data_IF_898409701403
#
_entry.id   IF_898409701403
#
_cell.length_a   1.000
_cell.length_b   1.000
_cell.length_c   1.000
_cell.angle_alpha   90.00
_cell.angle_beta   90.00
_cell.angle_gamma   90.00
#
_symmetry.space_group_name_H-M   'P 1'
#
loop_
_entity.id
_entity.type
_entity.pdbx_description
1 polymer ?
#
# COMPACT_ATOMS: atom_id res chain seq x y z
N UNK A 1 -20.24 -18.99 7.44
CA UNK A 1 -19.17 -18.43 7.73
C UNK A 1 -19.79 -17.71 8.77
N UNK A 2 -19.11 -17.44 9.76
CA UNK A 2 -19.78 -16.59 11.19
C UNK A 2 -18.50 -15.10 11.04
N UNK A 3 -19.31 -14.54 10.60
CA UNK A 3 -18.45 -13.23 10.38
C UNK A 3 -17.91 -12.91 12.23
N UNK A 4 -16.42 -12.90 12.49
CA UNK A 4 -15.93 -12.77 13.28
C UNK A 4 -16.37 -11.53 14.51
N UNK A 5 -16.95 -10.39 13.18
CA UNK A 5 -17.27 -9.07 13.68
C UNK A 5 -18.43 -8.78 13.62
N UNK A 6 -18.95 -8.11 14.47
CA UNK A 6 -20.73 -7.46 14.21
C UNK A 6 -20.63 -6.63 12.99
N UNK A 7 -21.80 -6.56 11.72
CA UNK A 7 -22.38 -5.34 11.25
C UNK A 7 -22.14 -4.05 11.89
N UNK A 8 -21.20 -3.06 11.42
CA UNK A 8 -21.10 -1.90 11.40
C UNK A 8 -21.84 -0.70 10.71
N UNK A 9 -21.99 0.44 11.02
CA UNK A 9 -22.88 1.39 10.23
C UNK A 9 -21.88 2.33 9.73
N UNK A 10 -22.22 2.48 8.57
CA UNK A 10 -21.21 4.36 7.85
C UNK A 10 -21.37 5.12 9.00
N UNK A 11 -19.89 5.53 8.89
CA UNK A 11 -19.99 7.01 10.14
C UNK A 11 -20.05 8.30 9.40
N UNK A 12 -20.73 8.35 8.07
CA UNK A 12 -21.45 9.28 7.04
C UNK A 12 -22.68 9.74 7.87
N UNK A 13 -22.80 10.91 8.42
CA UNK A 13 -23.88 11.39 9.17
C UNK A 13 -25.45 11.25 8.10
N UNK A 14 -26.30 10.44 7.97
CA UNK A 14 -27.25 10.32 7.18
C UNK A 14 -27.04 9.60 6.18
N UNK A 15 -26.07 8.50 6.08
CA UNK A 15 -26.10 7.38 5.61
C UNK A 15 -26.46 5.92 5.81
N UNK A 16 -27.13 5.34 5.61
CA UNK A 16 -27.95 4.24 6.27
C UNK A 16 -27.13 2.88 5.86
N UNK A 17 -25.91 2.69 5.09
CA UNK A 17 -25.37 1.56 4.53
C UNK A 17 -24.80 0.96 5.56
N UNK A 18 -24.96 -0.30 5.84
CA UNK A 18 -24.70 -1.06 7.29
C UNK A 18 -24.00 -2.36 6.85
N UNK A 19 -23.00 -2.89 6.70
CA UNK A 19 -22.41 -3.76 6.80
C UNK A 19 -21.24 -4.48 7.43
N UNK A 20 -20.26 -5.49 6.97
CA UNK A 20 -18.92 -6.10 7.54
C UNK A 20 -18.19 -5.08 7.43
N UNK A 21 -17.20 -4.50 8.35
CA UNK A 21 -16.32 -3.32 9.21
C UNK A 21 -15.76 -2.67 7.62
N UNK A 22 -15.03 -3.75 7.09
CA UNK A 22 -14.01 -3.79 5.82
C UNK A 22 -15.22 -3.29 4.49
N UNK A 23 -16.31 -3.98 4.27
CA UNK A 23 -17.69 -3.28 3.54
C UNK A 23 -17.57 -1.85 3.72
N UNK A 24 -17.91 -1.81 4.98
CA UNK A 24 -18.35 0.18 5.02
C UNK A 24 -16.87 0.97 4.86
N UNK A 25 -15.96 0.55 5.09
CA UNK A 25 -14.47 1.16 4.69
C UNK A 25 -14.47 1.20 3.09
N UNK A 26 -14.87 0.36 2.36
CA UNK A 26 -14.70 0.22 1.06
C UNK A 26 -15.84 1.60 0.69
N UNK A 27 -17.09 0.90 1.22
CA UNK A 27 -18.13 2.07 0.79
C UNK A 27 -17.73 3.29 0.62
N UNK A 28 -17.22 3.87 2.38
CA UNK A 28 -16.71 5.27 2.20
C UNK A 28 -15.63 5.33 1.29
N UNK A 29 -14.80 4.60 0.65
CA UNK A 29 -13.81 4.77 -0.01
C UNK A 29 -14.33 4.95 -1.51
N UNK A 30 -15.31 4.34 -1.57
CA UNK A 30 -16.26 4.42 -3.04
C UNK A 30 -16.96 5.46 -3.84
N UNK A 31 -17.90 6.00 -2.60
CA UNK A 31 -18.48 6.86 -2.32
C UNK A 31 -17.87 8.32 -2.98
N UNK A 32 -18.42 9.77 -3.68
CA UNK A 32 -18.05 9.92 -4.44
C UNK A 32 -17.88 12.09 -4.01
N UNK A 33 -19.01 11.63 -2.99
CA UNK A 33 -19.35 12.87 -2.23
C UNK A 33 -18.37 13.55 -1.25
N UNK A 34 -18.16 14.62 -0.38
CA UNK A 34 -17.74 15.38 -0.01
C UNK A 34 -17.63 14.64 1.85
N UNK A 35 -18.62 14.13 2.01
CA UNK A 35 -19.50 13.52 3.02
C UNK A 35 -18.63 12.30 3.52
N UNK A 36 -18.22 11.42 2.29
CA UNK A 36 -17.53 9.93 2.19
C UNK A 36 -16.27 10.25 1.55
N UNK A 37 -15.69 11.27 2.80
CA UNK A 37 -14.16 11.48 2.18
C UNK A 37 -13.57 11.45 4.21
N UNK A 38 -12.31 10.31 3.61
CA UNK A 38 -12.00 9.99 5.30
C UNK A 38 -11.18 11.56 5.17
N UNK A 39 -10.74 12.26 5.28
CA UNK A 39 -10.32 13.57 5.29
C UNK A 39 -11.75 14.31 6.22
N UNK A 40 -12.50 14.02 6.01
CA UNK A 40 -13.88 14.88 6.82
C UNK A 40 -14.45 13.79 7.75
N UNK A 41 -13.74 12.88 8.23
CA UNK A 41 -13.74 11.83 9.14
C UNK A 41 -12.95 11.66 9.93
N UNK A 42 -13.50 11.38 11.61
CA UNK A 42 -12.05 11.59 12.90
C UNK A 42 -11.47 10.19 12.59
N UNK A 43 -11.17 9.56 11.08
CA UNK A 43 -10.45 8.50 10.97
C UNK A 43 -8.95 8.78 10.00
N UNK A 44 -7.94 8.20 10.16
CA UNK A 44 -6.56 8.01 9.09
C UNK A 44 -6.75 7.75 8.05
N UNK A 45 -7.94 7.49 7.22
CA UNK A 45 -8.17 6.60 6.07
C UNK A 45 -8.78 5.51 6.58
N UNK A 46 -9.29 4.65 5.21
CA UNK A 46 -10.32 2.49 5.54
C UNK A 46 -9.21 2.03 6.67
N UNK A 47 -8.48 1.86 6.52
CA UNK A 47 -7.30 1.17 7.65
C UNK A 47 -7.40 1.79 9.22
N UNK A 48 -7.48 3.03 9.46
CA UNK A 48 -7.79 3.15 11.07
C UNK A 48 -9.33 3.47 11.16
N UNK A 49 -10.41 3.39 10.23
CA UNK A 49 -11.62 2.99 10.57
C UNK A 49 -12.01 2.00 10.70
N UNK A 50 -11.34 0.77 10.26
CA UNK A 50 -10.97 -0.52 10.06
C UNK A 50 -10.94 -1.53 11.58
N UNK A 51 -9.49 -0.47 12.23
CA UNK A 51 -8.99 -1.11 13.40
C UNK A 51 -9.56 -0.44 14.34
N UNK A 52 -10.14 0.82 14.20
CA UNK A 52 -10.57 1.60 15.36
C UNK A 52 -11.71 0.67 15.66
N UNK A 53 -13.02 0.42 14.64
CA UNK A 53 -14.16 -0.78 14.49
C UNK A 53 -14.27 -1.50 15.35
N UNK A 54 -13.16 -2.72 14.90
CA UNK A 54 -12.41 -4.22 15.28
C UNK A 54 -12.28 -3.85 16.52
N UNK A 55 -11.70 -2.91 17.53
CA UNK A 55 -10.95 -2.57 18.87
C UNK A 55 -12.14 -2.37 19.59
N UNK A 56 -13.26 -1.46 19.03
CA UNK A 56 -14.68 -1.18 19.41
C UNK A 56 -15.12 -2.64 19.88
N UNK A 57 -15.66 -3.57 19.17
CA UNK A 57 -16.38 -4.54 19.48
C UNK A 57 -15.83 -5.64 19.86
N UNK A 58 -14.08 -5.81 20.08
CA UNK A 58 -13.37 -6.56 20.88
C UNK A 58 -13.30 -6.15 22.30
N UNK A 59 -13.41 -4.96 22.42
CA UNK A 59 -13.39 -4.27 23.97
C UNK A 59 -15.24 -4.20 24.40
N UNK A 60 -15.91 -4.81 23.56
CA UNK A 60 -17.41 -4.98 23.85
C UNK A 60 -17.42 -6.21 24.24
N UNK A 61 -17.15 -7.12 23.55
CA UNK A 61 -17.25 -8.87 23.40
C UNK A 61 -16.26 -9.04 24.70
N UNK A 62 -15.04 -8.58 25.06
CA UNK A 62 -14.31 -8.69 26.47
C UNK A 62 -15.15 -8.02 27.41
N UNK A 63 -16.03 -7.46 26.92
CA UNK A 63 -16.65 -6.59 28.50
C UNK A 63 -17.62 -7.55 29.71
N UNK A 64 -17.59 -8.51 29.08
CA UNK A 64 -18.30 -9.48 30.41
C UNK A 64 -18.24 -9.68 31.62
N UNK A 65 -16.86 -8.78 32.31
CA UNK A 65 -16.74 -9.27 33.73
C UNK A 65 -16.13 -7.71 34.20
N UNK A 66 -16.72 -7.11 35.45
CA UNK A 66 -16.84 -6.59 36.53
C UNK A 66 -17.88 -5.69 37.23
N UNK A 67 -18.91 -5.93 37.61
CA UNK A 67 -19.47 -4.77 38.45
C UNK A 67 -19.03 -4.86 39.47
N UNK A 68 -18.64 -3.25 40.51
CA UNK A 68 -18.70 -3.05 41.53
C UNK A 68 -18.22 -3.72 42.96
N UNK A 69 -17.52 -2.99 43.32
CA UNK A 69 -17.81 -2.50 44.58
C UNK A 69 -16.57 -1.73 45.30
N UNK A 70 -16.88 -0.44 46.15
CA UNK A 70 -16.27 0.58 46.54
C UNK A 70 -15.54 0.44 48.02
N UNK A 71 -15.02 1.59 48.44
CA UNK A 71 -14.60 2.04 49.30
C UNK A 71 -13.24 1.64 50.43
N UNK A 72 -12.70 2.65 50.48
CA UNK A 72 -11.42 2.71 51.69
C UNK A 72 -10.65 2.27 52.24
N UNK A 73 -9.23 2.98 52.00
CA UNK A 73 -8.10 3.53 53.31
C UNK A 73 -6.59 2.88 53.10
N UNK A 74 -6.24 4.14 53.38
CA UNK A 74 -4.42 4.28 53.80
C UNK A 74 -3.50 3.34 53.36
N UNK A 75 -2.43 3.75 52.89
CA UNK A 75 -0.96 4.18 53.59
C UNK A 75 -0.10 3.03 52.80
N UNK A 76 1.13 3.39 52.17
CA UNK A 76 2.30 2.67 52.49
C UNK A 76 3.14 2.25 50.99
N UNK A 77 3.96 3.38 51.04
CA UNK A 77 5.06 3.44 50.38
C UNK A 77 5.75 1.76 49.82
N UNK A 78 5.66 0.82 48.32
CA UNK A 78 6.74 0.12 48.14
C UNK A 78 6.67 0.22 46.06
N UNK A 79 8.06 0.18 46.02
CA UNK A 79 8.47 0.22 45.07
C UNK A 79 8.68 -0.89 44.36
N UNK A 80 7.46 -1.17 43.25
CA UNK A 80 7.27 -1.79 42.22
C UNK A 80 7.49 -1.58 41.38
N UNK A 81 8.57 -1.75 40.22
CA UNK A 81 8.68 -2.15 38.61
C UNK A 81 7.52 -2.30 38.23
N UNK A 82 6.82 -1.22 37.51
CA UNK A 82 5.64 -1.81 36.56
C UNK A 82 6.43 -2.26 35.31
N UNK A 83 6.06 -3.45 34.91
CA UNK A 83 6.03 -4.40 33.93
C UNK A 83 5.11 -3.55 33.09
N UNK A 84 6.30 -2.96 31.87
CA UNK A 84 5.32 -2.22 30.54
C UNK A 84 4.29 -3.21 30.10
N UNK A 85 2.86 -2.76 29.94
CA UNK A 85 2.02 -3.26 29.55
C UNK A 85 2.86 -4.27 27.94
N UNK A 86 2.62 -5.38 28.72
CA UNK A 86 2.78 -6.47 26.91
C UNK A 86 1.09 -6.43 26.41
N UNK A 87 1.45 -5.05 25.45
CA UNK A 87 0.31 -5.33 23.94
C UNK A 87 0.14 -6.66 23.67
N UNK A 88 -0.87 -7.07 23.04
CA UNK A 88 -1.42 -8.40 22.87
C UNK A 88 -0.40 -8.07 21.51
N UNK A 89 0.42 -9.14 20.80
CA UNK A 89 0.75 -9.14 19.73
C UNK A 89 -0.70 -8.52 18.77
N UNK A 90 0.12 -7.28 18.05
CA UNK A 90 -0.91 -6.65 16.88
C UNK A 90 -1.30 -7.60 15.61
N UNK A 91 -2.36 -7.85 15.71
CA UNK A 91 -2.69 -8.88 14.09
C UNK A 91 -1.87 -8.65 13.37
N UNK A 92 -1.42 -9.14 12.45
CA UNK A 92 -0.17 -8.87 11.47
C UNK A 92 -1.00 -8.19 10.05
N UNK A 93 -0.53 -7.35 9.77
CA UNK A 93 -1.24 -6.22 8.72
C UNK A 93 -2.24 -7.54 7.46
N UNK A 94 -3.22 -7.77 7.90
CA UNK A 94 -4.16 -8.84 6.61
C UNK A 94 -3.51 -8.00 5.25
N UNK A 95 -3.03 -9.11 4.62
CA UNK A 95 -2.32 -8.77 2.87
C UNK A 95 -3.74 -7.96 2.02
N UNK A 96 -3.26 -6.99 1.21
CA UNK A 96 -4.21 -6.24 0.56
C UNK A 96 -5.33 -7.22 -0.65
N UNK A 97 -5.15 -8.62 -0.68
CA UNK A 97 -6.16 -9.13 -1.24
C UNK A 97 -7.26 -10.33 -0.78
N UNK A 98 -8.44 -9.39 -0.30
CA UNK A 98 -9.56 -10.03 0.54
C UNK A 98 -10.49 -10.70 -0.54
N UNK A 99 -11.56 -11.15 0.31
CA UNK A 99 -12.64 -11.86 -0.66
C UNK A 99 -13.33 -11.07 -1.51
N UNK A 100 -13.29 -9.69 -1.44
CA UNK A 100 -14.17 -9.05 -2.91
C UNK A 100 -12.97 -8.97 -3.90
N UNK A 101 -11.73 -8.52 -3.73
CA UNK A 101 -10.65 -8.85 -4.59
C UNK A 101 -10.84 -10.18 -5.55
N UNK A 102 -11.32 -11.26 -4.94
CA UNK A 102 -11.80 -12.27 -5.48
C UNK A 102 -12.92 -12.63 -6.41
N UNK A 103 -13.83 -12.15 -5.63
CA UNK A 103 -15.23 -12.19 -6.20
C UNK A 103 -15.50 -11.04 -7.54
N UNK A 104 -14.97 -9.83 -7.46
CA UNK A 104 -14.92 -8.98 -8.70
C UNK A 104 -14.02 -9.41 -9.74
N UNK A 105 -12.82 -9.99 -9.66
CA UNK A 105 -12.24 -11.60 -10.52
C UNK A 105 -12.84 -12.64 -10.95
N UNK A 106 -13.94 -12.79 -10.38
CA UNK A 106 -14.81 -13.76 -10.79
C UNK A 106 -15.98 -13.36 -11.75
N UNK A 107 -16.39 -12.27 -11.12
CA UNK A 107 -17.16 -10.93 -11.85
C UNK A 107 -16.76 -10.70 -13.28
N UNK A 108 -15.48 -10.46 -13.07
CA UNK A 108 -15.03 -9.96 -14.28
C UNK A 108 -14.71 -11.02 -15.64
N UNK A 109 -14.65 -12.43 -15.19
CA UNK A 109 -14.00 -13.48 -15.70
C UNK A 109 -15.51 -13.87 -16.33
N UNK A 110 -16.74 -14.14 -15.91
CA UNK A 110 -18.27 -14.40 -16.25
C UNK A 110 -18.72 -13.00 -17.18
N UNK A 111 -17.87 -11.57 -16.55
CA UNK A 111 -18.59 -10.79 -17.55
C UNK A 111 -18.18 -10.80 -18.89
N UNK A 112 -16.79 -10.96 -18.99
CA UNK A 112 -16.02 -11.61 -20.40
C UNK A 112 -16.14 -12.65 -21.48
N UNK A 113 -17.02 -13.25 -20.57
CA UNK A 113 -17.52 -14.91 -21.08
C UNK A 113 -19.05 -14.40 -21.79
N UNK A 114 -19.87 -13.88 -20.64
CA UNK A 114 -21.23 -13.44 -21.21
C UNK A 114 -21.57 -12.52 -22.49
N UNK A 115 -20.35 -11.48 -22.76
CA UNK A 115 -19.97 -10.49 -23.41
C UNK A 115 -19.15 -11.00 -24.78
N UNK A 116 -18.92 -12.00 -24.70
CA UNK A 116 -18.56 -12.70 -25.84
C UNK A 116 -16.98 -11.61 -26.71
N UNK A 117 -16.46 -11.43 -25.52
CA UNK A 117 -15.51 -9.95 -25.94
C UNK A 117 -14.26 -10.48 -27.08
N UNK A 118 -14.90 -10.62 -27.80
CA UNK A 118 -13.73 -11.13 -29.14
C UNK A 118 -13.20 -9.40 -29.32
N UNK A 119 -14.13 -8.41 -29.56
CA UNK A 119 -14.04 -6.93 -29.84
C UNK A 119 -14.76 -6.10 -28.94
N UNK A 120 -14.13 -5.25 -28.80
CA UNK A 120 -14.78 -4.59 -27.77
C UNK A 120 -15.74 -3.06 -28.57
N UNK A 121 -15.42 -2.85 -29.78
CA UNK A 121 -16.13 -2.40 -30.76
C UNK A 121 -17.44 -3.01 -30.82
N UNK A 122 -17.82 -3.52 -30.40
CA UNK A 122 -19.01 -4.69 -30.87
C UNK A 122 -20.22 -4.82 -29.46
N UNK A 123 -19.14 -4.00 -28.62
CA UNK A 123 -19.93 -4.12 -27.02
C UNK A 123 -20.72 -2.32 -27.28
N UNK A 124 -22.22 -2.38 -26.37
CA UNK A 124 -22.98 -1.57 -26.34
C UNK A 124 -22.15 -0.41 -24.83
N UNK A 125 -22.78 0.79 -24.99
CA UNK A 125 -22.01 1.39 -24.00
C UNK A 125 -21.97 0.65 -22.57
N UNK A 126 -23.69 0.20 -22.26
CA UNK A 126 -23.69 -0.32 -20.82
C UNK A 126 -22.60 -1.55 -20.56
N UNK A 127 -22.25 -2.50 -21.53
CA UNK A 127 -21.62 -3.17 -21.36
C UNK A 127 -20.04 -2.99 -21.51
N UNK A 128 -19.72 -2.11 -21.79
CA UNK A 128 -18.38 -1.36 -21.75
C UNK A 128 -17.85 -0.73 -20.33
N UNK A 129 -18.98 0.06 -20.38
CA UNK A 129 -19.08 0.61 -18.40
C UNK A 129 -19.14 -0.29 -17.45
N UNK A 130 -19.46 -1.66 -17.46
CA UNK A 130 -19.38 -2.80 -16.55
C UNK A 130 -17.97 -3.05 -16.67
N UNK A 131 -17.32 -3.45 -17.63
CA UNK A 131 -16.01 -3.92 -17.93
C UNK A 131 -15.49 -3.03 -17.69
N UNK A 132 -15.08 -1.67 -17.93
CA UNK A 132 -14.55 -0.36 -17.68
C UNK A 132 -14.34 -0.32 -15.96
N UNK A 133 -15.40 -0.69 -15.00
CA UNK A 133 -15.49 -0.65 -13.44
C UNK A 133 -14.86 -1.58 -13.06
N UNK A 134 -15.18 -2.93 -13.69
CA UNK A 134 -14.84 -4.12 -12.61
C UNK A 134 -12.80 -4.23 -13.31
N UNK A 135 -12.58 -3.70 -14.39
CA UNK A 135 -11.27 -3.22 -14.69
C UNK A 135 -10.61 -2.49 -13.79
N UNK A 136 -11.05 -1.19 -13.58
CA UNK A 136 -10.73 -0.50 -12.95
C UNK A 136 -10.30 -1.02 -11.21
N UNK A 137 -11.56 -1.78 -11.08
CA UNK A 137 -11.82 -2.06 -9.51
C UNK A 137 -10.41 -3.10 -9.33
N UNK A 138 -10.63 -3.96 -10.18
CA UNK A 138 -9.41 -5.31 -9.78
C UNK A 138 -8.21 -4.86 -10.45
N UNK A 139 -7.83 -3.81 -11.42
CA UNK A 139 -6.61 -3.17 -11.40
C UNK A 139 -5.63 -2.65 -10.03
N UNK A 140 -6.52 -1.20 -9.49
CA UNK A 140 -6.41 -0.47 -8.23
C UNK A 140 -6.46 -1.66 -6.87
N UNK A 141 -7.08 -2.91 -6.76
CA UNK A 141 -6.84 -3.61 -5.82
C UNK A 141 -5.29 -4.71 -5.59
N UNK A 142 -5.31 -5.13 -7.18
CA UNK A 142 -4.39 -5.67 -7.38
C UNK A 142 -2.66 -4.47 -7.39
N UNK A 143 -3.11 -3.32 -7.80
CA UNK A 143 -2.22 -2.56 -7.71
C UNK A 143 -1.43 -2.02 -6.32
N UNK A 144 -2.74 -2.12 -4.84
CA UNK A 144 -2.45 -1.96 -3.80
C UNK A 144 -1.94 -2.80 -3.11
N UNK A 145 -2.40 -4.21 -3.15
CA UNK A 145 -1.26 -5.49 -2.77
C UNK A 145 -0.07 -4.80 -3.50
N UNK A 146 0.47 -4.99 -4.51
CA UNK A 146 1.34 -4.89 -5.31
C UNK A 146 2.27 -4.12 -4.48
N UNK A 147 2.11 -2.66 -4.16
CA UNK A 147 2.65 -1.62 -3.40
C UNK A 147 3.21 -2.70 -1.88
N UNK A 148 1.95 -3.11 -1.12
CA UNK A 148 2.49 -3.94 -0.06
C UNK A 148 3.38 -4.76 0.13
N UNK A 149 3.04 -5.52 -1.34
CA UNK A 149 4.52 -6.45 -1.25
C UNK A 149 5.74 -5.86 -1.65
N UNK A 150 5.93 -4.91 -2.69
CA UNK A 150 6.82 -3.77 -2.91
C UNK A 150 7.70 -3.31 -1.85
N UNK A 151 6.70 -2.81 -0.76
CA UNK A 151 7.48 -2.29 0.30
C UNK A 151 7.84 -3.01 1.55
N UNK A 152 7.91 -4.53 1.35
CA UNK A 152 8.15 -5.62 1.89
C UNK A 152 9.43 -6.00 1.48
N UNK A 153 8.92 -6.25 0.15
CA UNK A 153 10.91 -5.87 -0.37
C UNK A 153 11.71 -5.15 -0.74
N UNK A 154 11.55 -3.87 -0.30
CA UNK A 154 12.50 -2.78 0.13
C UNK A 154 12.68 -3.23 1.70
N UNK A 155 12.00 -3.92 2.42
CA UNK A 155 13.23 -4.11 3.96
C UNK A 155 13.58 -5.12 3.52
N UNK A 156 13.27 -6.32 2.36
CA UNK A 156 14.40 -7.67 2.83
C UNK A 156 15.32 -7.47 1.83
N UNK A 157 15.26 -7.00 0.49
CA UNK A 157 16.33 -6.84 -0.64
C UNK A 157 17.01 -5.91 -0.45
N UNK A 158 17.96 -5.93 0.59
CA UNK A 158 18.95 -5.62 0.50
C UNK A 158 20.26 -5.66 -0.40
N UNK A 159 21.14 -4.08 -0.91
CA UNK A 159 21.67 -3.65 -2.09
C UNK A 159 21.25 -3.92 -3.08
N UNK A 160 21.48 -2.89 -4.69
CA UNK A 160 21.05 -2.47 -6.09
C UNK A 160 21.46 -4.28 -6.20
N UNK A 161 20.80 -5.31 -5.99
CA UNK A 161 20.72 -6.44 -6.63
C UNK A 161 19.83 -6.95 -7.40
N UNK A 162 19.63 -7.66 -8.03
CA UNK A 162 18.53 -8.62 -8.72
C UNK A 162 18.17 -10.04 -7.89
N UNK A 163 16.86 -10.38 -8.06
CA UNK A 163 16.64 -11.37 -7.11
C UNK A 163 15.67 -12.03 -8.08
N UNK A 164 15.77 -13.07 -8.33
CA UNK A 164 14.89 -14.40 -9.55
C UNK A 164 13.78 -15.32 -8.43
N UNK A 165 12.82 -15.36 -8.87
CA UNK A 165 11.70 -16.07 -8.40
C UNK A 165 11.23 -17.52 -9.99
N UNK A 166 10.29 -17.95 -9.02
CA UNK A 166 9.81 -18.79 -9.98
C UNK A 166 8.77 -17.82 -11.06
N UNK A 167 8.61 -16.60 -10.90
CA UNK A 167 7.15 -16.07 -11.76
C UNK A 167 7.92 -14.85 -12.29
N UNK A 168 8.79 -14.38 -11.63
CA UNK A 168 10.00 -13.62 -12.41
C UNK A 168 11.34 -12.43 -11.72
N UNK A 169 11.24 -11.64 -11.95
CA UNK A 169 12.02 -11.35 -11.00
C UNK A 169 12.39 -9.42 -10.57
N UNK A 170 13.09 -9.07 -9.50
CA UNK A 170 13.05 -7.85 -8.85
C UNK A 170 14.15 -7.26 -8.72
N UNK A 171 14.26 -6.10 -9.08
CA UNK A 171 15.52 -5.19 -8.76
C UNK A 171 15.22 -4.56 -8.16
N UNK A 172 15.78 -3.60 -6.99
CA UNK A 172 16.18 -2.73 -5.76
C UNK A 172 17.15 -2.14 -6.51
N UNK A 173 16.62 -0.57 -6.83
CA UNK A 173 17.63 0.48 -7.36
C UNK A 173 17.42 1.43 -6.48
N UNK A 174 18.26 2.47 -6.14
CA UNK A 174 18.71 3.70 -5.53
C UNK A 174 18.74 4.76 -6.25
N UNK A 175 17.64 5.61 -6.39
CA UNK A 175 18.45 7.20 -7.19
C UNK A 175 18.35 8.17 -6.12
N UNK A 176 19.45 8.94 -6.76
CA UNK A 176 20.03 10.05 -5.58
C UNK A 176 19.92 11.58 -6.35
N UNK A 177 19.26 12.10 -5.99
CA UNK A 177 18.50 13.43 -6.44
C UNK A 177 19.53 14.03 -5.52
N UNK A 178 20.43 15.37 -6.30
CA UNK A 178 21.06 16.72 -5.83
C UNK A 178 20.62 17.87 -6.14
N UNK A 179 20.13 18.19 -5.04
CA UNK A 179 20.10 19.93 -5.45
C UNK A 179 20.98 20.55 -4.46
N UNK A 180 21.25 21.86 -5.26
CA UNK A 180 21.79 22.68 -4.79
C UNK A 180 21.22 23.14 -3.24
N UNK A 181 22.01 23.46 -2.08
CA UNK A 181 21.75 24.15 -1.29
C UNK A 181 21.66 25.73 -1.24
N UNK A 182 21.24 26.57 -0.66
CA UNK A 182 20.87 27.66 -0.48
C UNK A 182 22.76 28.59 -1.28
N UNK A 183 22.07 29.77 -1.93
CA UNK A 183 23.79 30.04 -2.44
C UNK A 183 24.51 30.48 -1.57
N UNK A 184 24.05 31.29 -0.35
CA UNK A 184 25.08 31.88 0.88
C UNK A 184 25.72 30.45 1.26
N UNK A 185 25.04 29.27 1.77
CA UNK A 185 25.21 28.04 2.03
C UNK A 185 26.05 27.73 1.65
N UNK A 186 25.85 27.64 -0.19
CA UNK A 186 27.24 27.09 -1.17
C UNK A 186 28.37 27.76 -1.20
N UNK A 187 28.29 29.35 -1.01
CA UNK A 187 29.58 30.10 -1.06
C UNK A 187 30.24 29.90 -0.03
N UNK A 188 29.41 29.86 1.50
CA UNK A 188 30.58 29.91 2.70
C UNK A 188 31.22 28.63 2.87
N UNK A 189 30.42 27.38 2.13
CA UNK A 189 31.20 25.98 2.60
C UNK A 189 32.29 26.09 0.99
N UNK A 190 31.95 26.58 -0.23
CA UNK A 190 33.33 26.74 -0.92
C UNK A 190 34.16 27.53 -0.63
N UNK A 191 34.38 28.75 0.19
CA UNK A 191 35.26 29.44 0.42
C UNK A 191 35.92 29.04 1.79
N UNK A 192 35.07 28.24 2.61
CA UNK A 192 36.02 27.29 3.67
C UNK A 192 36.62 26.21 3.27
N UNK A 193 36.69 25.95 1.78
CA UNK A 193 37.11 25.10 1.11
C UNK A 193 38.44 25.05 0.71
N UNK A 194 38.31 27.01 0.35
CA UNK A 194 39.66 27.66 -0.37
C UNK A 194 39.13 27.88 -2.07
N UNK A 195 37.99 27.95 -2.48
CA UNK A 195 37.87 27.75 -3.25
C UNK A 195 36.59 28.92 -3.42
N UNK A 196 37.30 29.89 -4.68
CA UNK A 196 36.46 30.74 -4.41
C UNK A 196 34.64 31.01 -5.63
N UNK A 197 33.90 31.56 -4.67
CA UNK A 197 32.50 31.12 -4.86
C UNK A 197 32.12 31.49 -6.37
N UNK A 198 33.38 32.89 -7.12
CA UNK A 198 32.68 33.30 -8.34
C UNK A 198 33.48 31.73 -9.30
N UNK A 199 34.65 31.26 -9.36
CA UNK A 199 34.83 30.14 -9.97
C UNK A 199 33.64 29.07 -10.05
N UNK A 200 32.54 28.76 -9.42
CA UNK A 200 31.19 28.38 -9.74
C UNK A 200 30.00 28.87 -10.31
N UNK A 201 30.49 30.42 -11.17
CA UNK A 201 29.64 30.94 -11.96
C UNK A 201 28.34 30.89 -11.80
N UNK A 202 27.73 31.46 -11.36
CA UNK A 202 26.45 31.77 -10.47
C UNK A 202 25.75 30.15 -9.89
N UNK A 203 26.57 29.84 -9.18
CA UNK A 203 25.94 28.35 -8.48
C UNK A 203 25.46 27.22 -9.64
N UNK A 204 26.39 27.23 -10.71
CA UNK A 204 25.25 26.55 -11.62
C UNK A 204 25.67 24.88 -11.21
N UNK A 205 24.64 24.09 -11.09
CA UNK A 205 24.95 22.42 -10.57
C UNK A 205 25.88 21.82 -10.72
N UNK A 206 26.33 21.78 -12.21
CA UNK A 206 26.87 21.06 -12.85
C UNK A 206 28.51 21.75 -12.48
N UNK A 207 28.54 22.94 -12.60
CA UNK A 207 30.05 23.49 -11.87
C UNK A 207 30.33 23.37 -11.00
N UNK A 208 29.34 23.58 -9.53
CA UNK A 208 29.83 23.24 -8.31
C UNK A 208 30.24 21.67 -7.93
N UNK A 209 29.48 20.79 -8.76
CA UNK A 209 29.57 19.56 -8.76
C UNK A 209 30.60 19.03 -9.18
N UNK A 210 31.26 19.55 -10.37
CA UNK A 210 32.89 19.70 -10.54
C UNK A 210 33.57 19.77 -9.61
N UNK A 211 33.88 20.96 -9.46
CA UNK A 211 34.58 21.78 -8.30
C UNK A 211 34.89 20.78 -7.35
N UNK A 212 33.53 20.22 -7.05
CA UNK A 212 33.52 19.45 -5.45
C UNK A 212 34.50 18.29 -5.61
N UNK A 213 34.10 17.73 -6.79
CA UNK A 213 34.55 16.39 -7.05
C UNK A 213 36.12 16.36 -7.11
N UNK A 214 36.94 17.39 -7.97
CA UNK A 214 37.59 17.81 -8.85
C UNK A 214 38.96 18.43 -7.35
N UNK A 215 37.98 18.60 -6.11
CA UNK A 215 39.07 18.81 -4.46
C UNK A 215 38.02 18.22 -4.12
N UNK A 216 37.90 17.05 -4.33
CA UNK A 216 37.42 16.20 -2.90
C UNK A 216 36.61 16.57 -1.81
N UNK A 217 35.89 17.70 -2.25
CA UNK A 217 35.01 18.52 -1.10
C UNK A 217 33.45 17.40 -0.54
N UNK A 218 33.21 17.65 0.60
CA UNK A 218 32.13 16.46 0.59
C UNK A 218 30.99 17.16 -0.08
N UNK A 219 29.93 16.19 -0.71
CA UNK A 219 28.87 16.23 -1.50
C UNK A 219 27.76 17.46 -0.55
N UNK A 220 27.71 16.55 0.65
CA UNK A 220 26.61 17.10 1.51
C UNK A 220 26.38 18.37 2.02
N UNK A 221 28.07 18.90 2.14
CA UNK A 221 27.97 20.29 2.22
C UNK A 221 27.32 21.04 1.28
N UNK A 222 27.41 20.63 0.34
CA UNK A 222 26.82 21.90 -1.01
C UNK A 222 25.78 21.63 -1.53
N UNK A 223 25.49 20.38 -1.57
CA UNK A 223 24.25 19.67 -1.91
C UNK A 223 23.19 19.02 -0.74
N UNK A 224 21.96 19.44 -1.07
CA UNK A 224 21.15 18.46 -0.45
C UNK A 224 20.70 16.94 -1.37
N UNK A 225 20.81 15.88 -0.67
CA UNK A 225 20.97 14.89 -0.82
C UNK A 225 20.03 13.73 -1.03
N UNK A 226 18.86 13.46 -1.60
CA UNK A 226 17.65 12.62 -1.46
C UNK A 226 17.89 11.89 -2.00
N UNK A 227 18.06 10.68 -1.21
CA UNK A 227 17.93 9.19 -1.85
C UNK A 227 16.50 8.60 -1.74
N UNK A 228 15.76 8.13 -3.16
CA UNK A 228 14.54 7.11 -2.87
C UNK A 228 14.81 6.16 -3.60
N UNK A 229 14.28 5.06 -2.87
CA UNK A 229 14.80 3.34 -2.96
C UNK A 229 13.50 3.35 -3.26
N UNK A 230 13.60 2.27 -4.52
CA UNK A 230 12.43 1.80 -5.15
C UNK A 230 12.71 0.36 -5.78
N UNK A 231 11.76 -0.59 -5.90
CA UNK A 231 12.02 -2.02 -6.32
C UNK A 231 10.86 -2.10 -7.54
N UNK A 232 11.48 -2.38 -8.69
CA UNK A 232 10.80 -2.46 -10.08
C UNK A 232 10.86 -4.12 -10.13
N UNK A 233 10.02 -4.60 -11.17
CA UNK A 233 9.74 -5.98 -11.83
C UNK A 233 11.42 -5.71 -12.79
N UNK A 234 11.87 -6.77 -12.75
CA UNK A 234 12.77 -6.71 -13.93
C UNK A 234 12.70 -8.01 -14.95
N UNK A 235 11.68 -8.87 -14.54
CA UNK A 235 11.33 -10.31 -15.59
C UNK A 235 10.84 -10.65 -15.46
N UNK A 236 9.95 -11.53 -16.45
CA UNK A 236 8.57 -12.75 -16.36
C UNK A 236 9.28 -13.34 -16.73
N UNK A 237 8.56 -14.78 -16.13
CA UNK A 237 8.79 -16.12 -16.49
C UNK A 237 7.41 -16.83 -16.59
N UNK A 238 7.17 -16.60 -18.53
CA UNK A 238 5.70 -17.12 -18.59
C UNK A 238 5.35 -18.78 -18.40
N UNK A 239 6.61 -19.26 -18.94
CA UNK A 239 6.88 -20.67 -19.17
C UNK A 239 6.70 -21.34 -17.72
N UNK A 240 6.86 -21.05 -16.69
CA UNK A 240 7.11 -21.34 -15.37
C UNK A 240 5.59 -21.06 -14.17
N UNK A 241 4.88 -19.71 -15.10
CA UNK A 241 3.40 -19.59 -14.75
C UNK A 241 2.60 -20.49 -15.38
N UNK A 242 2.43 -20.82 -16.88
CA UNK A 242 1.99 -21.42 -17.45
C UNK A 242 1.69 -23.23 -16.56
N UNK A 243 3.59 -23.12 -16.17
CA UNK A 243 3.67 -24.63 -15.43
C UNK A 243 2.90 -24.39 -14.35
N UNK A 244 2.54 -23.48 -13.31
CA UNK A 244 2.10 -23.56 -11.98
C UNK A 244 0.51 -23.27 -12.71
N UNK A 245 0.25 -22.97 -13.96
CA UNK A 245 -1.31 -23.15 -14.47
C UNK A 245 -1.55 -24.67 -14.29
N UNK A 246 -1.25 -25.15 -15.36
CA UNK A 246 -1.29 -26.84 -15.11
C UNK A 246 -1.17 -27.43 -13.75
N UNK A 247 -0.62 -27.34 -12.97
CA UNK A 247 -0.65 -27.81 -11.41
C UNK A 247 -1.77 -27.35 -10.74
N UNK A 248 -2.53 -26.34 -11.39
CA UNK A 248 -3.67 -26.13 -10.57
C UNK A 248 -4.46 -27.08 -10.34
N UNK A 249 -5.55 -27.10 -9.37
CA UNK A 249 -6.57 -28.13 -9.13
C UNK A 249 -7.47 -28.32 -10.30
N UNK A 250 -8.20 -28.93 -10.71
CA UNK A 250 -8.95 -29.61 -12.02
C UNK A 250 -10.23 -28.80 -11.78
N UNK A 251 -10.65 -28.46 -10.69
CA UNK A 251 -11.99 -27.66 -10.65
C UNK A 251 -11.90 -26.11 -11.10
N UNK A 252 -10.61 -25.66 -10.55
CA UNK A 252 -10.03 -24.23 -10.22
C UNK A 252 -9.40 -23.87 -12.06
N UNK A 253 -8.95 -24.89 -12.68
CA UNK A 253 -8.53 -25.22 -14.13
C UNK A 253 -9.87 -24.96 -15.42
N UNK A 254 -10.23 -25.45 -14.64
CA UNK A 254 -12.19 -25.43 -15.31
C UNK A 254 -12.48 -24.12 -15.61
N UNK A 255 -12.44 -23.43 -15.08
CA UNK A 255 -13.02 -22.05 -15.00
C UNK A 255 -12.43 -21.68 -15.95
N UNK A 256 -11.27 -21.52 -16.54
CA UNK A 256 -10.82 -20.79 -17.52
C UNK A 256 -10.35 -21.92 -18.74
N UNK A 257 -10.94 -22.89 -19.02
CA UNK A 257 -11.19 -23.59 -20.18
C UNK A 257 -10.57 -23.62 -20.87
N UNK A 258 -10.20 -23.85 -21.96
CA UNK A 258 -10.05 -23.33 -23.48
C UNK A 258 -10.87 -23.24 -24.40
N UNK A 259 -11.85 -24.35 -24.28
CA UNK A 259 -12.98 -24.33 -25.42
C UNK A 259 -14.16 -22.99 -24.66
N UNK A 260 -13.97 -22.17 -23.77
CA UNK A 260 -13.97 -21.20 -23.18
C UNK A 260 -13.98 -19.90 -23.62
N UNK A 261 -12.41 -19.29 -23.81
CA UNK A 261 -11.66 -18.32 -24.01
C UNK A 261 -11.21 -18.71 -25.06
N UNK A 262 -11.32 -19.25 -26.06
CA UNK A 262 -10.51 -19.76 -27.71
C UNK A 262 -12.03 -19.25 -28.42
N UNK A 263 -11.91 -18.55 -29.29
CA UNK A 263 -12.45 -17.21 -29.88
C UNK A 263 -12.31 -18.35 -31.07
N UNK A 264 -13.01 -19.11 -32.11
CA UNK A 264 -13.21 -19.80 -33.35
C UNK A 264 -12.44 -18.87 -34.49
#
# INVERSE_FOLDING_TARGET
MQDEYDPTTCPVEGCEYEDAIRSVAAHVSRSSDDGHSWDALDYDGAREFVMSEKRRQHAESGGATATGNGAEDTGGESAASTPAPTLPPEDPPEFGLDLDFVRDVLVLFDAVEEYDVDSLDELDTFRLVNLYTLLSDVSSSADDARKEVRDKLLEVVQDDRRVESDFGAVKRTTHKRRNLKDERTVADHLEAAGIDPEEARSFDTKKVKKLVAERGLDESSVFDIEKRTYVRKSGADDERRRKAYNRLDPELRALVDDERFGGK
#
